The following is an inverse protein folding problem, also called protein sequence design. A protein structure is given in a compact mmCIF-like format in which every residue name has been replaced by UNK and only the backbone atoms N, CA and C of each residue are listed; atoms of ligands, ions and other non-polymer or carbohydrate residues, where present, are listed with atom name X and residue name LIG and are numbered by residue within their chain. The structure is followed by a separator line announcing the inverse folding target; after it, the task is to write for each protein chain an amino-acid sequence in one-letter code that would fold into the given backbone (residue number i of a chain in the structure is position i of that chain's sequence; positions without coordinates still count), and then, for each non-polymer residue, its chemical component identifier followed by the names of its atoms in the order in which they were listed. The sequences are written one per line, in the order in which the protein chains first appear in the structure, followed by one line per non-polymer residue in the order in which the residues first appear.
data_IF_134390186716
#
_entry.id   IF_134390186716
#
_cell.length_a   1.000
_cell.length_b   1.000
_cell.length_c   1.000
_cell.angle_alpha   90.00
_cell.angle_beta   90.00
_cell.angle_gamma   90.00
#
_symmetry.space_group_name_H-M   'P 1'
#
loop_
_entity.id
_entity.type
_entity.pdbx_description
1 polymer ?
#
# COMPACT_ATOMS: atom_id res chain seq x y z
N UNK A 1 10.67 46.13 37.82
CA UNK A 1 11.52 45.03 37.49
C UNK A 1 10.55 43.63 37.77
N UNK A 2 10.01 43.27 36.68
CA UNK A 2 10.09 42.14 36.38
C UNK A 2 10.79 40.62 36.17
N UNK A 3 10.13 39.83 37.32
CA UNK A 3 10.72 38.65 37.31
C UNK A 3 10.11 37.76 37.34
N UNK A 4 8.52 37.42 36.78
CA UNK A 4 7.77 35.93 37.38
C UNK A 4 7.57 35.74 35.82
N UNK A 5 7.97 35.89 34.74
CA UNK A 5 6.93 34.93 33.80
C UNK A 5 8.48 34.29 33.04
N UNK A 6 8.66 33.28 33.37
CA UNK A 6 9.92 32.38 32.70
C UNK A 6 9.67 30.97 33.53
N UNK A 7 8.65 30.87 34.18
CA UNK A 7 8.89 29.49 34.56
C UNK A 7 7.27 28.36 34.14
N UNK A 8 7.31 29.14 33.12
CA UNK A 8 5.97 28.13 31.92
C UNK A 8 6.39 28.13 30.67
N UNK A 9 7.39 28.09 30.06
CA UNK A 9 7.99 27.63 28.98
C UNK A 9 8.53 26.78 28.83
N UNK A 10 9.52 26.28 30.06
CA UNK A 10 10.57 25.44 29.85
C UNK A 10 9.53 23.54 30.12
N UNK A 11 8.27 23.59 30.29
CA UNK A 11 8.07 22.33 30.11
C UNK A 11 7.10 21.46 28.80
N UNK A 12 6.89 22.16 27.66
CA UNK A 12 6.73 21.47 26.45
C UNK A 12 7.30 21.41 25.62
N UNK A 13 8.55 21.16 25.23
CA UNK A 13 10.19 21.19 24.94
C UNK A 13 10.57 19.53 24.58
N UNK A 14 9.59 18.43 25.30
CA UNK A 14 9.80 17.15 25.52
C UNK A 14 8.64 15.94 25.29
N UNK A 15 7.95 16.33 24.38
CA UNK A 15 6.58 15.34 24.29
C UNK A 15 6.45 15.50 22.61
N UNK A 16 7.18 15.85 21.75
CA UNK A 16 6.88 16.17 20.09
C UNK A 16 7.45 15.25 19.51
N UNK A 17 8.22 14.67 19.37
CA UNK A 17 8.50 13.79 19.19
C UNK A 17 8.29 12.07 19.21
N UNK A 18 7.25 11.86 19.30
CA UNK A 18 6.63 10.45 19.78
C UNK A 18 5.44 10.04 19.09
N UNK A 19 5.20 10.46 17.69
CA UNK A 19 4.42 10.33 16.91
C UNK A 19 5.43 10.53 15.34
N UNK A 20 5.51 9.11 14.58
CA UNK A 20 5.34 7.91 15.03
C UNK A 20 6.66 7.41 14.22
N UNK A 21 7.33 6.50 15.00
CA UNK A 21 7.64 4.90 14.44
C UNK A 21 7.00 3.94 14.19
N UNK A 22 5.55 4.29 13.47
CA UNK A 22 4.89 3.07 12.56
C UNK A 22 5.93 2.79 11.76
N UNK A 23 6.58 1.48 12.65
CA UNK A 23 7.25 0.60 11.67
C UNK A 23 6.17 0.36 10.47
N UNK A 24 6.69 0.55 9.85
CA UNK A 24 6.02 0.78 8.20
C UNK A 24 6.09 -0.58 8.46
N UNK A 25 4.67 -0.65 8.15
CA UNK A 25 4.22 -2.39 8.12
C UNK A 25 4.60 -3.51 6.81
N UNK A 26 5.72 -4.17 7.13
CA UNK A 26 6.13 -4.71 5.51
C UNK A 26 4.68 -5.18 4.60
N UNK A 27 5.29 -5.02 3.31
CA UNK A 27 4.23 -5.24 2.34
C UNK A 27 4.64 -6.54 1.47
N UNK A 28 5.37 -7.36 2.43
CA UNK A 28 6.27 -8.98 1.70
C UNK A 28 5.06 -9.47 1.79
N UNK A 29 4.70 -10.17 0.83
CA UNK A 29 4.15 -11.27 0.04
C UNK A 29 3.19 -11.63 -1.62
N UNK A 30 2.27 -12.15 -1.42
CA UNK A 30 1.29 -12.67 -2.88
C UNK A 30 0.13 -11.93 -2.62
N UNK A 31 0.12 -11.13 -4.07
CA UNK A 31 -0.79 -10.23 -4.31
C UNK A 31 -1.91 -10.64 -5.45
N UNK A 32 -2.93 -10.35 -5.75
CA UNK A 32 -3.63 -10.94 -6.71
C UNK A 32 -4.99 -9.52 -6.62
N UNK A 33 -4.44 -9.42 -8.28
CA UNK A 33 -5.71 -8.57 -8.84
C UNK A 33 -7.01 -8.49 -8.93
N UNK A 34 -7.69 -7.45 -7.95
CA UNK A 34 -9.37 -7.69 -7.80
C UNK A 34 -9.36 -6.79 -9.20
N UNK A 35 -10.63 -7.21 -9.76
CA UNK A 35 -11.56 -6.67 -10.74
C UNK A 35 -12.39 -5.96 -10.42
N UNK A 36 -12.33 -4.63 -11.00
CA UNK A 36 -13.34 -3.36 -10.66
C UNK A 36 -14.69 -3.36 -11.77
N UNK A 37 -15.91 -3.74 -11.22
CA UNK A 37 -17.12 -3.37 -11.86
C UNK A 37 -17.16 -1.78 -12.10
N UNK A 38 -17.27 -1.38 -11.04
CA UNK A 38 -17.37 0.08 -10.58
C UNK A 38 -16.64 0.58 -9.72
N UNK A 39 -16.51 2.40 -9.89
CA UNK A 39 -15.71 3.07 -9.12
C UNK A 39 -16.69 4.25 -9.20
N UNK A 40 -17.39 4.67 -7.70
CA UNK A 40 -17.68 6.00 -7.65
C UNK A 40 -17.20 6.18 -6.31
N UNK A 41 -17.08 8.22 -6.15
CA UNK A 41 -16.25 8.66 -4.97
C UNK A 41 -16.82 7.59 -4.03
N UNK A 42 -17.73 7.18 -3.33
CA UNK A 42 -18.12 6.46 -1.76
C UNK A 42 -17.89 4.83 -1.85
N UNK A 43 -18.00 4.23 -2.93
CA UNK A 43 -17.38 2.90 -3.10
C UNK A 43 -17.05 2.27 -4.43
N UNK A 44 -15.66 1.60 -3.91
CA UNK A 44 -15.65 0.38 -5.08
C UNK A 44 -15.97 -0.63 -5.09
N UNK A 45 -16.51 -1.49 -6.42
CA UNK A 45 -17.09 -2.62 -6.66
C UNK A 45 -16.43 -3.38 -7.06
N UNK A 46 -16.31 -5.13 -6.51
CA UNK A 46 -15.65 -6.07 -6.97
C UNK A 46 -15.83 -7.08 -7.98
N UNK A 47 -15.81 -7.40 -9.23
CA UNK A 47 -16.13 -8.60 -9.42
C UNK A 47 -15.50 -10.15 -9.30
N UNK A 48 -14.67 -10.10 -8.89
CA UNK A 48 -13.77 -10.96 -8.76
C UNK A 48 -12.25 -10.88 -8.42
N UNK A 49 -11.25 -12.02 -8.52
CA UNK A 49 -9.80 -12.09 -8.56
C UNK A 49 -9.66 -12.45 -10.04
N UNK A 50 -8.72 -11.51 -10.38
CA UNK A 50 -7.97 -12.38 -11.73
C UNK A 50 -6.82 -13.04 -11.44
N UNK A 51 -6.80 -14.16 -11.54
CA UNK A 51 -5.92 -15.61 -11.33
C UNK A 51 -4.24 -15.46 -12.18
N UNK A 52 -4.13 -14.64 -13.38
CA UNK A 52 -3.51 -14.72 -13.63
C UNK A 52 -2.40 -13.39 -13.41
N UNK A 53 -2.92 -12.07 -12.97
CA UNK A 53 -2.68 -11.13 -12.72
C UNK A 53 -2.11 -11.21 -11.01
N UNK A 54 -0.82 -11.11 -10.75
CA UNK A 54 -0.45 -11.68 -9.40
C UNK A 54 0.85 -10.55 -9.31
N UNK A 55 1.81 -9.76 -7.96
CA UNK A 55 2.25 -9.20 -7.53
C UNK A 55 3.26 -9.98 -6.35
N UNK A 56 4.24 -10.91 -6.19
CA UNK A 56 5.22 -11.06 -5.45
C UNK A 56 6.21 -9.97 -4.98
N UNK A 57 6.15 -9.55 -3.85
CA UNK A 57 7.21 -8.90 -2.64
C UNK A 57 7.92 -9.34 -1.76
N UNK A 58 8.80 -8.84 -2.22
CA UNK A 58 10.11 -9.66 -1.04
C UNK A 58 10.82 -8.48 -0.52
N UNK A 59 10.77 -8.08 0.51
CA UNK A 59 11.54 -6.94 0.68
C UNK A 59 11.55 -5.42 -0.05
N UNK A 60 12.54 -5.11 -0.71
CA UNK A 60 13.27 -3.95 -1.47
C UNK A 60 12.73 -4.55 -3.51
N UNK A 61 12.44 -6.21 -3.47
CA UNK A 61 12.19 -6.33 -4.48
C UNK A 61 11.19 -7.27 -5.08
N UNK A 62 10.69 -7.94 -6.31
CA UNK A 62 9.26 -8.45 -6.67
C UNK A 62 9.27 -9.10 -7.97
N UNK A 63 8.28 -9.16 -8.00
CA UNK A 63 7.98 -9.76 -9.58
C UNK A 63 6.36 -9.93 -10.53
N UNK A 64 6.05 -8.57 -10.44
CA UNK A 64 4.50 -8.46 -11.14
C UNK A 64 4.43 -9.69 -12.63
N UNK A 65 3.09 -10.32 -12.35
CA UNK A 65 2.91 -11.54 -13.53
C UNK A 65 1.44 -10.85 -14.36
N UNK A 66 1.87 -11.09 -15.33
CA UNK A 66 0.84 -10.70 -16.15
C UNK A 66 0.32 -12.15 -17.51
N UNK A 67 -0.55 -13.01 -17.10
CA UNK A 67 -0.46 -14.16 -17.80
C UNK A 67 0.93 -14.87 -17.81
N UNK A 68 0.88 -15.68 -18.81
CA UNK A 68 2.45 -16.11 -18.59
C UNK A 68 3.80 -15.22 -18.10
N UNK A 69 3.39 -13.71 -18.75
CA UNK A 69 4.43 -12.67 -18.78
C UNK A 69 5.06 -12.52 -17.21
N UNK A 70 6.33 -12.54 -17.03
CA UNK A 70 6.63 -11.78 -15.78
C UNK A 70 7.79 -10.97 -15.81
N UNK A 71 7.64 -9.75 -14.89
CA UNK A 71 8.68 -8.52 -14.90
C UNK A 71 9.20 -8.29 -13.35
N UNK A 72 10.24 -7.70 -13.70
CA UNK A 72 10.95 -7.40 -12.43
C UNK A 72 10.35 -5.91 -11.57
N UNK A 73 10.39 -5.74 -10.27
CA UNK A 73 9.98 -4.67 -9.83
C UNK A 73 11.26 -4.45 -8.70
N UNK A 74 11.36 -3.00 -8.59
CA UNK A 74 11.78 -2.77 -7.13
C UNK A 74 10.90 -2.09 -6.27
N UNK A 75 11.17 -2.16 -5.16
CA UNK A 75 9.64 -1.87 -3.99
C UNK A 75 10.41 -0.94 -3.21
N UNK A 76 10.38 0.75 -3.52
CA UNK A 76 10.97 1.46 -2.05
C UNK A 76 9.43 1.64 -1.42
N UNK A 77 10.00 1.33 0.32
CA UNK A 77 8.65 1.37 1.04
C UNK A 77 9.33 2.62 1.34
N UNK A 78 10.03 3.70 1.80
CA UNK A 78 10.16 4.70 2.37
C UNK A 78 9.63 5.66 1.31
N UNK A 79 9.52 6.16 0.10
CA UNK A 79 8.91 6.61 -0.90
C UNK A 79 7.68 6.23 -1.33
N UNK A 80 6.95 4.80 -0.71
CA UNK A 80 5.71 4.06 -1.03
C UNK A 80 5.42 3.83 -2.98
N UNK A 81 6.79 3.55 -3.76
CA UNK A 81 6.65 3.37 -5.02
C UNK A 81 7.08 1.85 -5.56
N UNK A 82 6.68 1.75 -6.59
CA UNK A 82 6.69 0.01 -6.97
C UNK A 82 7.21 0.72 -8.48
N UNK A 83 8.53 0.43 -8.94
CA UNK A 83 9.13 0.53 -10.06
C UNK A 83 8.93 -0.32 -11.07
N UNK A 84 8.77 -0.47 -12.33
CA UNK A 84 9.65 -1.44 -13.46
C UNK A 84 10.85 -0.92 -14.15
N UNK A 85 10.73 -1.63 -15.02
CA UNK A 85 11.44 -1.29 -16.47
C UNK A 85 10.98 -0.22 -16.96
N UNK A 86 9.44 0.02 -17.58
CA UNK A 86 9.02 0.15 -18.05
C UNK A 86 7.82 1.73 -17.37
N UNK A 87 7.42 1.66 -15.99
CA UNK A 87 6.40 1.98 -15.44
C UNK A 87 6.60 2.62 -13.87
N UNK A 88 6.53 3.34 -13.21
CA UNK A 88 6.55 3.61 -11.56
C UNK A 88 5.08 3.63 -11.52
N UNK A 89 4.95 3.13 -9.81
CA UNK A 89 3.38 3.29 -9.45
C UNK A 89 3.81 3.78 -7.99
N UNK A 90 2.96 5.10 -7.77
CA UNK A 90 2.99 5.04 -6.23
C UNK A 90 2.04 3.86 -5.75
N UNK A 91 2.08 3.47 -4.33
CA UNK A 91 0.93 2.75 -3.44
C UNK A 91 0.79 3.05 -2.13
N UNK A 92 -0.74 2.80 -2.02
CA UNK A 92 -1.47 2.86 -1.20
C UNK A 92 -1.53 1.70 -0.11
N UNK A 93 -1.18 1.50 1.05
CA UNK A 93 -0.95 0.00 1.83
C UNK A 93 -2.71 0.51 2.35
N UNK A 94 -3.27 -0.57 2.79
CA UNK A 94 -4.89 -0.79 2.92
C UNK A 94 -4.44 -1.95 4.79
N UNK A 95 -3.81 -1.51 5.30
CA UNK A 95 -3.57 -2.86 6.19
C UNK A 95 -4.73 -4.04 6.80
N UNK A 96 -5.39 -2.45 7.33
CA UNK A 96 -7.38 -3.72 7.73
C UNK A 96 -7.63 -4.59 6.38
N UNK A 97 -7.85 -4.46 5.36
CA UNK A 97 -7.93 -5.41 4.24
C UNK A 97 -6.82 -6.05 3.39
N UNK A 98 -6.00 -6.12 4.14
CA UNK A 98 -4.45 -6.52 3.19
C UNK A 98 -4.02 -6.17 1.86
N UNK A 99 -4.67 -5.29 1.64
CA UNK A 99 -4.73 -4.06 0.24
C UNK A 99 -3.55 -3.80 -0.06
N UNK A 100 -3.35 -3.50 -1.56
CA UNK A 100 -2.42 -2.62 -1.87
C UNK A 100 -3.41 -1.71 -3.39
N UNK A 101 -2.96 -0.34 -2.84
CA UNK A 101 -3.70 0.29 -4.27
C UNK A 101 -2.43 1.06 -5.16
N UNK A 102 -2.48 0.69 -6.52
CA UNK A 102 -1.27 1.38 -7.10
C UNK A 102 -1.57 2.32 -7.93
N UNK A 103 -1.30 3.36 -8.38
CA UNK A 103 -1.66 4.44 -8.89
C UNK A 103 -0.53 4.90 -9.85
N UNK A 104 -0.65 5.45 -10.81
CA UNK A 104 0.31 6.33 -11.75
C UNK A 104 -0.28 7.79 -12.59
N UNK A 105 -1.33 8.06 -12.00
CA UNK A 105 -2.09 8.98 -13.11
C UNK A 105 -2.95 8.19 -14.25
N UNK A 106 -2.61 7.40 -15.09
CA UNK A 106 -3.87 6.58 -15.65
C UNK A 106 -4.35 5.61 -15.63
N UNK A 107 -3.74 4.64 -14.01
CA UNK A 107 -4.47 3.49 -14.12
C UNK A 107 -4.26 3.44 -12.29
N UNK A 108 -5.56 3.22 -12.16
CA UNK A 108 -5.69 2.62 -10.49
C UNK A 108 -5.50 0.61 -10.62
N UNK A 109 -4.95 0.25 -9.51
CA UNK A 109 -4.69 -0.90 -9.55
C UNK A 109 -5.09 -1.54 -8.32
N UNK A 110 -6.03 -2.23 -7.99
CA UNK A 110 -6.30 -2.93 -6.45
C UNK A 110 -5.94 -4.34 -6.42
N UNK A 111 -5.29 -4.66 -5.51
CA UNK A 111 -4.09 -5.77 -4.78
C UNK A 111 -4.23 -6.26 -4.07
N UNK A 112 -4.76 -7.62 -3.75
CA UNK A 112 -5.25 -8.25 -1.98
C UNK A 112 -4.32 -9.19 -2.05
N UNK A 113 -3.83 -9.58 -0.73
CA UNK A 113 -3.46 -10.18 -0.12
C UNK A 113 -4.15 -12.09 -0.62
N UNK A 114 -3.38 -12.60 -0.70
CA UNK A 114 -4.24 -14.30 -1.05
C UNK A 114 -4.48 -15.23 0.12
N UNK A 115 -4.07 -14.18 1.57
CA UNK A 115 -4.73 -14.62 2.68
C UNK A 115 -5.47 -13.67 3.58
N UNK A 116 -5.91 -13.33 2.89
CA UNK A 116 -6.85 -11.98 2.79
C UNK A 116 -8.47 -12.63 3.07
N UNK A 117 -9.29 -12.04 4.02
CA UNK A 117 -10.22 -11.75 3.85
C UNK A 117 -11.54 -11.75 2.63
N UNK A 118 -10.59 -10.56 1.91
CA UNK A 118 -11.47 -9.87 0.63
C UNK A 118 -11.17 -11.19 -0.82
N UNK A 119 -10.05 -11.52 -0.56
CA UNK A 119 -9.12 -12.81 -1.30
C UNK A 119 -10.43 -13.50 -1.89
N UNK A 120 -10.46 -14.42 -0.66
CA UNK A 120 -11.29 -15.45 -0.14
C UNK A 120 -12.87 -15.33 -0.34
N UNK A 121 -13.31 -14.17 -0.55
CA UNK A 121 -14.56 -13.68 -0.59
C UNK A 121 -14.95 -13.49 -2.34
N UNK A 122 -13.80 -13.32 -2.99
CA UNK A 122 -13.70 -13.01 -4.24
C UNK A 122 -13.03 -13.62 -5.60
N UNK A 123 -12.20 -15.01 -4.66
CA UNK A 123 -11.95 -15.93 -5.42
C UNK A 123 -12.63 -16.86 -6.43
N UNK A 124 -13.72 -17.21 -5.69
CA UNK A 124 -14.66 -18.30 -6.85
C UNK A 124 -15.51 -17.41 -7.59
N UNK A 125 -15.41 -16.23 -7.93
CA UNK A 125 -16.86 -15.30 -8.27
C UNK A 125 -15.59 -15.21 -9.80
#
# INVERSE_FOLDING_TARGET
MKKTLYLLVTLFASAIFLVACSSKQSIDGVYYRLEVSSENEDKVEYDGIDPETKLEIDGSEGTYWYGSKAMKIHVDQENQTITSKYKSFSYQSIPKDKMLVLENGQKTVYLVKENSPLYNQYKDK
#
